data_IF_503322250916
#
_entry.id   IF_503322250916
#
_cell.length_a   1.000
_cell.length_b   1.000
_cell.length_c   1.000
_cell.angle_alpha   90.00
_cell.angle_beta   90.00
_cell.angle_gamma   90.00
#
_symmetry.space_group_name_H-M   'P 1'
#
loop_
_entity.id
_entity.type
_entity.pdbx_description
1 polymer ?
#
# COMPACT_ATOMS: atom_id res chain seq x y z
N UNK A 1 25.40 5.62 34.89
CA UNK A 1 25.41 4.38 35.10
C UNK A 1 23.48 3.84 34.61
N UNK A 2 23.33 3.41 33.35
CA UNK A 2 22.41 3.22 32.30
C UNK A 2 21.44 2.02 33.14
N UNK A 3 20.52 2.15 33.91
CA UNK A 3 19.50 1.16 34.05
C UNK A 3 19.26 0.36 33.10
N UNK A 4 19.47 -0.66 32.43
CA UNK A 4 18.60 -1.49 31.54
C UNK A 4 17.57 -1.83 31.83
N UNK A 5 16.12 -1.37 32.08
CA UNK A 5 14.95 -1.84 32.22
C UNK A 5 15.15 -3.41 31.65
N UNK A 6 14.45 -4.10 32.44
CA UNK A 6 14.86 -5.63 31.75
C UNK A 6 13.54 -6.65 31.70
N UNK A 7 13.09 -6.75 30.74
CA UNK A 7 11.83 -6.73 29.69
C UNK A 7 12.06 -8.77 29.18
N UNK A 8 11.36 -9.30 30.31
CA UNK A 8 11.45 -10.63 30.13
C UNK A 8 10.41 -11.24 29.30
N UNK A 9 9.41 -10.65 29.15
CA UNK A 9 8.05 -10.83 28.00
C UNK A 9 8.69 -10.23 26.43
N UNK A 10 9.88 -9.66 26.74
CA UNK A 10 10.36 -8.87 25.15
C UNK A 10 10.17 -9.91 23.85
N UNK A 11 9.69 -9.84 22.94
CA UNK A 11 9.38 -10.27 21.45
C UNK A 11 10.12 -9.66 20.37
N UNK A 12 10.54 -10.49 19.95
CA UNK A 12 11.31 -9.99 18.44
C UNK A 12 10.52 -10.54 17.17
N UNK A 13 10.62 -10.10 16.14
CA UNK A 13 10.28 -10.94 14.72
C UNK A 13 11.14 -11.98 14.62
N UNK A 14 10.82 -13.00 14.62
CA UNK A 14 11.22 -14.69 13.70
C UNK A 14 10.73 -14.36 12.23
N UNK A 15 11.78 -13.62 11.45
CA UNK A 15 11.77 -14.12 10.03
C UNK A 15 12.09 -15.06 9.42
N UNK A 16 11.08 -16.33 8.46
CA UNK A 16 11.47 -17.12 7.71
C UNK A 16 12.63 -16.65 7.08
N UNK A 17 13.92 -17.69 7.10
CA UNK A 17 15.18 -17.54 5.58
C UNK A 17 15.13 -18.49 5.01
N UNK A 18 15.40 -18.65 4.06
CA UNK A 18 16.04 -20.01 3.27
C UNK A 18 17.48 -20.20 3.50
N UNK A 19 18.15 -21.53 3.12
CA UNK A 19 19.35 -22.42 3.07
C UNK A 19 20.00 -20.85 2.72
N UNK A 20 20.04 -19.81 1.97
CA UNK A 20 20.96 -19.26 1.71
C UNK A 20 20.74 -17.78 2.51
N UNK A 21 19.94 -17.74 3.68
CA UNK A 21 19.52 -16.86 4.63
C UNK A 21 19.18 -15.80 4.60
N UNK A 22 18.27 -15.80 3.26
CA UNK A 22 17.17 -14.79 2.26
C UNK A 22 16.24 -15.11 3.33
N UNK A 23 15.40 -13.32 3.28
CA UNK A 23 13.61 -14.06 4.15
C UNK A 23 12.35 -14.80 2.31
N UNK A 24 12.13 -15.36 2.98
CA UNK A 24 11.40 -16.55 2.29
C UNK A 24 9.87 -15.56 2.71
N UNK A 25 9.56 -15.59 0.86
CA UNK A 25 8.32 -14.83 1.02
C UNK A 25 6.98 -15.69 0.58
N UNK A 26 7.30 -17.07 0.17
CA UNK A 26 6.39 -17.99 0.27
C UNK A 26 5.42 -18.22 1.70
N UNK A 27 4.32 -18.62 1.77
CA UNK A 27 3.32 -18.63 3.16
C UNK A 27 3.52 -19.80 3.59
N UNK A 28 3.85 -19.17 5.12
CA UNK A 28 4.06 -20.50 5.64
C UNK A 28 2.72 -21.66 5.76
N UNK A 29 2.91 -22.64 6.72
CA UNK A 29 1.63 -23.44 6.76
C UNK A 29 0.61 -22.63 7.05
N UNK A 30 0.80 -22.14 8.55
CA UNK A 30 -0.29 -21.31 9.23
C UNK A 30 -0.78 -19.89 8.17
N UNK A 31 -0.25 -19.89 7.14
CA UNK A 31 -0.63 -18.49 6.47
C UNK A 31 -1.90 -19.42 5.20
N UNK A 32 -0.84 -20.42 4.72
CA UNK A 32 -1.15 -21.23 3.59
C UNK A 32 -2.79 -21.77 4.15
N UNK A 33 -3.41 -22.28 5.89
CA UNK A 33 -4.66 -22.53 6.14
C UNK A 33 -5.62 -21.67 6.22
N UNK A 34 -4.89 -20.10 6.00
CA UNK A 34 -6.14 -19.19 6.09
C UNK A 34 -6.50 -18.71 4.83
N UNK A 35 -5.37 -18.87 3.51
CA UNK A 35 -5.91 -18.65 1.97
C UNK A 35 -6.91 -19.48 1.62
N UNK A 36 -6.26 -21.16 2.42
CA UNK A 36 -6.98 -22.59 1.70
C UNK A 36 -8.73 -22.77 1.89
N UNK A 37 -8.69 -21.51 3.15
CA UNK A 37 -9.90 -21.70 3.74
C UNK A 37 -10.40 -20.26 4.42
N UNK A 38 -11.14 -19.27 3.52
CA UNK A 38 -11.64 -18.59 3.76
C UNK A 38 -12.90 -18.13 4.80
N UNK A 39 -13.40 -19.14 5.30
CA UNK A 39 -14.11 -19.34 6.83
C UNK A 39 -13.31 -18.73 7.66
N UNK A 40 -12.18 -18.90 7.50
CA UNK A 40 -11.14 -18.00 8.66
C UNK A 40 -10.76 -17.07 8.64
N UNK A 41 -11.58 -16.37 7.48
CA UNK A 41 -10.73 -14.62 7.29
C UNK A 41 -12.13 -14.16 8.26
N UNK A 42 -11.55 -12.96 9.37
CA UNK A 42 -12.37 -12.10 10.23
C UNK A 42 -13.03 -10.99 8.95
N UNK A 43 -14.52 -11.43 8.79
CA UNK A 43 -15.21 -9.76 8.30
C UNK A 43 -15.95 -9.17 9.19
N UNK A 44 -15.98 -8.91 10.52
CA UNK A 44 -15.86 -8.15 11.03
C UNK A 44 -15.64 -6.72 10.72
N UNK A 45 -16.13 -5.20 10.91
CA UNK A 45 -15.82 -4.15 11.06
C UNK A 45 -14.53 -3.91 11.41
N UNK A 46 -13.73 -3.06 10.55
CA UNK A 46 -12.63 -2.66 11.39
C UNK A 46 -12.59 -1.99 12.59
N UNK A 47 -11.70 -2.09 13.34
CA UNK A 47 -11.95 -1.23 15.02
C UNK A 47 -11.08 0.02 14.66
N UNK A 48 -11.79 0.99 15.43
CA UNK A 48 -10.54 2.09 16.17
C UNK A 48 -9.48 2.15 16.06
N UNK A 49 -8.29 3.25 15.37
CA UNK A 49 -7.09 2.52 15.67
C UNK A 49 -6.82 2.51 17.40
N UNK A 50 -7.45 4.03 17.76
CA UNK A 50 -7.29 3.82 19.33
C UNK A 50 -6.98 2.53 20.33
N UNK A 51 -8.51 2.06 19.47
CA UNK A 51 -8.85 0.57 20.54
C UNK A 51 -7.66 -0.52 20.09
N UNK A 52 -6.90 -0.38 19.05
CA UNK A 52 -5.67 -1.02 18.88
C UNK A 52 -4.67 -1.21 19.58
N UNK A 53 -4.33 0.27 19.47
CA UNK A 53 -3.52 0.82 20.57
C UNK A 53 -3.61 0.43 21.52
N UNK A 54 -4.51 0.82 22.34
CA UNK A 54 -4.52 0.48 23.60
C UNK A 54 -4.35 -1.33 24.16
N UNK A 55 -4.94 -1.89 23.29
CA UNK A 55 -4.90 -3.64 22.96
C UNK A 55 -3.87 -3.97 22.95
N UNK A 56 -3.19 -3.31 21.73
CA UNK A 56 -1.60 -3.50 21.42
C UNK A 56 -0.56 -3.47 22.89
N UNK A 57 -0.98 -2.01 23.77
CA UNK A 57 -0.37 -1.49 25.08
C UNK A 57 -0.68 -2.88 26.14
N UNK A 58 -1.91 -3.63 26.07
CA UNK A 58 -2.41 -4.66 27.08
C UNK A 58 -1.50 -5.36 26.77
N UNK A 59 -1.40 -5.98 25.97
CA UNK A 59 -1.03 -7.24 25.38
C UNK A 59 0.59 -6.95 25.90
N UNK A 60 1.44 -5.87 25.77
CA UNK A 60 2.74 -5.98 25.71
C UNK A 60 2.83 -6.33 27.34
N UNK A 61 1.98 -5.28 27.82
CA UNK A 61 2.39 -5.03 29.46
C UNK A 61 1.72 -6.58 29.86
N UNK A 62 0.85 -7.25 29.99
CA UNK A 62 0.52 -8.48 30.18
C UNK A 62 1.53 -9.67 29.99
N UNK A 63 2.80 -9.63 28.64
CA UNK A 63 3.24 -10.66 28.99
C UNK A 63 4.27 -9.76 29.37
N UNK A 64 4.86 -8.96 29.85
CA UNK A 64 5.92 -7.91 30.42
C UNK A 64 6.86 -8.17 29.71
N UNK A 65 6.84 -7.47 28.47
CA UNK A 65 7.54 -6.76 27.43
C UNK A 65 7.26 -5.15 27.47
N UNK A 66 8.20 -4.71 26.79
CA UNK A 66 8.37 -3.08 27.01
C UNK A 66 7.41 -2.34 26.16
N UNK A 67 6.22 -1.61 26.79
CA UNK A 67 5.36 -1.20 26.55
C UNK A 67 5.84 0.46 26.22
N UNK A 68 7.13 0.63 26.44
CA UNK A 68 7.68 1.58 25.91
C UNK A 68 8.33 1.69 24.44
N UNK A 69 8.45 0.77 24.26
CA UNK A 69 9.31 0.36 22.63
C UNK A 69 8.09 0.50 21.56
N UNK A 70 8.25 1.29 21.00
CA UNK A 70 6.78 1.73 20.00
C UNK A 70 7.36 0.54 18.84
N UNK A 71 8.54 -0.55 18.45
CA UNK A 71 8.59 -1.34 17.93
C UNK A 71 7.83 -2.94 18.23
N UNK A 72 7.87 -2.80 19.41
CA UNK A 72 6.98 -3.50 20.63
C UNK A 72 5.66 -3.76 20.11
N UNK A 73 5.86 -2.65 20.70
CA UNK A 73 4.02 -2.19 20.75
C UNK A 73 3.09 -2.21 19.56
N UNK A 74 3.64 -1.96 18.34
CA UNK A 74 3.26 -1.96 17.10
C UNK A 74 3.60 -3.60 16.15
N UNK A 75 3.97 -4.23 16.76
CA UNK A 75 3.99 -5.72 16.47
C UNK A 75 2.87 -6.45 17.03
N UNK A 76 2.27 -6.00 18.23
CA UNK A 76 0.66 -6.35 18.39
C UNK A 76 -0.07 -5.70 17.99
N UNK A 77 -0.56 -4.79 17.14
CA UNK A 77 -1.44 -3.92 16.17
C UNK A 77 -1.91 -5.36 14.72
N UNK A 78 -3.36 -5.55 15.65
CA UNK A 78 -4.39 -6.38 14.89
C UNK A 78 -4.45 -5.45 13.33
N UNK A 79 -3.99 -6.71 12.50
CA UNK A 79 -4.75 -6.02 10.74
C UNK A 79 -5.80 -5.54 10.66
N UNK A 80 -6.53 -4.86 10.51
CA UNK A 80 -7.50 -4.27 10.24
C UNK A 80 -8.26 -4.26 8.71
N UNK A 81 -7.61 -4.95 8.30
CA UNK A 81 -7.95 -5.01 6.50
C UNK A 81 -7.13 -6.36 5.74
N UNK A 82 -7.19 -6.71 4.94
CA UNK A 82 -7.10 -7.68 4.04
C UNK A 82 -7.21 -9.57 4.81
N UNK A 83 -6.69 -10.47 4.13
CA UNK A 83 -7.44 -11.84 4.29
C UNK A 83 -6.54 -12.19 5.79
N UNK A 84 -5.69 -11.20 6.41
CA UNK A 84 -5.22 -11.69 7.56
C UNK A 84 -5.68 -10.96 8.59
N UNK A 85 -6.45 -10.15 8.50
CA UNK A 85 -7.52 -9.65 9.15
C UNK A 85 -7.66 -9.96 10.87
N UNK A 86 -7.61 -9.35 11.57
CA UNK A 86 -7.24 -10.55 13.23
C UNK A 86 -6.10 -10.70 13.78
N UNK A 87 -5.22 -10.87 12.66
CA UNK A 87 -3.87 -11.26 13.28
C UNK A 87 -2.89 -9.79 13.32
N UNK A 88 -1.74 -10.05 14.07
CA UNK A 88 -0.92 -9.01 14.32
C UNK A 88 -0.01 -8.57 13.32
N UNK A 89 0.66 -7.64 13.71
CA UNK A 89 1.51 -7.13 12.13
C UNK A 89 2.95 -7.89 12.43
N UNK A 90 3.25 -8.67 13.54
CA UNK A 90 4.56 -9.35 13.89
C UNK A 90 3.95 -10.74 13.11
N UNK A 91 2.72 -11.58 13.43
CA UNK A 91 2.28 -12.51 12.52
C UNK A 91 2.56 -12.72 11.37
N UNK A 92 2.17 -11.32 10.60
CA UNK A 92 2.37 -11.37 9.08
C UNK A 92 3.70 -11.12 8.65
N UNK A 93 4.59 -10.45 9.24
CA UNK A 93 5.76 -10.52 8.70
C UNK A 93 6.92 -11.73 9.06
N UNK A 94 6.67 -12.68 10.15
CA UNK A 94 6.59 -14.22 9.96
C UNK A 94 6.23 -14.91 9.54
N UNK A 95 5.06 -14.99 9.16
CA UNK A 95 3.91 -15.92 7.79
C UNK A 95 3.68 -15.91 6.65
N UNK A 96 4.06 -14.00 6.44
CA UNK A 96 3.67 -14.08 4.65
C UNK A 96 4.55 -12.77 4.42
N UNK A 97 5.58 -12.88 4.53
CA UNK A 97 6.68 -11.59 3.99
C UNK A 97 6.07 -11.40 2.33
N UNK A 98 6.27 -12.55 1.41
CA UNK A 98 5.57 -11.96 0.26
C UNK A 98 4.14 -11.03 -0.16
N UNK A 99 3.29 -11.52 1.04
CA UNK A 99 1.95 -10.59 0.95
C UNK A 99 1.88 -9.06 1.59
N UNK A 100 3.41 -9.13 2.45
CA UNK A 100 3.45 -7.99 3.13
C UNK A 100 3.92 -7.11 2.20
N UNK A 101 4.66 -7.16 1.37
CA UNK A 101 5.71 -6.80 0.41
C UNK A 101 4.83 -6.01 -0.70
N UNK A 102 3.72 -7.12 -1.03
CA UNK A 102 2.85 -6.78 -1.92
C UNK A 102 1.79 -5.59 -1.59
N UNK A 103 1.38 -5.33 -0.46
CA UNK A 103 0.60 -4.67 0.29
C UNK A 103 1.30 -3.16 0.34
N UNK A 104 2.52 -2.76 0.64
CA UNK A 104 3.41 -1.73 0.22
C UNK A 104 3.01 -1.25 -0.96
N UNK A 105 2.82 -2.32 -1.79
CA UNK A 105 2.59 -1.96 -3.53
C UNK A 105 1.18 -1.09 -3.93
N UNK A 106 0.21 -1.92 -2.70
CA UNK A 106 -1.72 -1.85 -3.13
C UNK A 106 -1.76 -0.32 -2.52
N UNK A 107 -2.21 0.26 -3.59
CA UNK A 107 -3.38 1.32 -2.90
C UNK A 107 -5.30 0.97 -2.45
N UNK A 108 -5.16 1.52 -1.28
CA UNK A 108 -6.60 1.67 -1.49
C UNK A 108 -7.55 0.91 0.15
N UNK A 109 -7.00 0.86 1.25
CA UNK A 109 -7.39 -0.15 2.33
C UNK A 109 -6.90 1.51 3.27
N UNK A 110 -7.78 1.17 4.68
CA UNK A 110 -7.59 2.32 5.87
C UNK A 110 -6.64 2.75 6.21
N UNK A 111 -6.41 3.74 5.59
CA UNK A 111 -5.10 4.73 5.79
C UNK A 111 -4.30 4.21 7.21
N UNK A 112 -5.11 4.73 8.01
CA UNK A 112 -4.41 4.45 9.62
C UNK A 112 -3.74 3.04 10.23
N UNK A 113 -4.22 2.21 9.74
CA UNK A 113 -3.67 0.61 10.12
C UNK A 113 -2.73 0.04 8.90
N UNK A 114 -2.95 0.47 7.79
CA UNK A 114 -2.14 0.39 6.62
C UNK A 114 -0.72 1.21 7.21
N UNK A 115 -0.62 2.84 7.12
CA UNK A 115 0.12 3.60 7.90
C UNK A 115 0.78 2.64 8.78
N UNK A 116 0.08 2.24 10.03
CA UNK A 116 1.45 1.98 11.44
C UNK A 116 1.88 0.83 10.69
N UNK A 117 1.28 -0.30 9.72
CA UNK A 117 1.72 -1.05 9.49
C UNK A 117 3.13 -1.27 8.66
N UNK A 118 3.17 -0.13 7.21
CA UNK A 118 4.08 0.29 6.90
C UNK A 118 5.12 0.64 7.92
N UNK A 119 5.07 1.41 8.70
CA UNK A 119 6.01 2.02 9.31
C UNK A 119 6.50 1.29 10.35
N UNK A 120 5.80 0.00 10.70
CA UNK A 120 6.66 -1.01 11.94
C UNK A 120 7.05 -1.87 10.96
N UNK A 121 6.88 -2.28 8.88
CA UNK A 121 7.67 -3.19 8.88
C UNK A 121 9.11 -2.65 8.54
N UNK A 122 8.80 -1.66 8.06
CA UNK A 122 9.86 -0.98 7.22
C UNK A 122 11.00 -0.22 8.41
N UNK A 123 10.85 -0.27 10.08
CA UNK A 123 11.52 -0.77 10.62
C UNK A 123 13.10 -1.53 10.87
N UNK A 124 12.39 -2.86 10.12
CA UNK A 124 13.45 -3.75 9.89
C UNK A 124 14.29 -3.43 8.66
N UNK A 125 15.64 -3.88 9.23
CA UNK A 125 16.43 -3.72 8.02
C UNK A 125 16.27 -5.07 6.90
N UNK A 126 15.60 -5.93 7.06
CA UNK A 126 15.25 -7.34 6.74
C UNK A 126 14.03 -7.19 5.51
N UNK A 127 12.91 -6.18 5.69
CA UNK A 127 12.13 -5.95 5.06
C UNK A 127 12.28 -4.58 3.66
N UNK A 128 13.43 -3.73 4.85
CA UNK A 128 14.43 -2.71 3.81
C UNK A 128 14.88 -3.14 2.45
N UNK A 129 16.09 -4.18 2.75
CA UNK A 129 16.52 -4.80 2.22
C UNK A 129 15.87 -5.55 0.61
N UNK A 130 14.45 -6.53 1.49
CA UNK A 130 13.49 -6.81 -0.01
C UNK A 130 12.95 -5.93 -0.40
N UNK A 131 12.64 -4.89 0.00
CA UNK A 131 11.91 -3.92 -1.41
C UNK A 131 12.86 -3.82 -2.09
N UNK A 132 14.26 -2.92 -1.35
CA UNK A 132 15.54 -2.37 -2.42
C UNK A 132 15.90 -3.81 -3.38
N UNK A 133 15.57 -5.24 -2.96
CA UNK A 133 16.02 -5.84 -3.60
C UNK A 133 15.05 -5.84 -5.00
N UNK A 134 13.61 -6.01 -4.35
CA UNK A 134 12.47 -6.37 -5.78
C UNK A 134 12.34 -5.39 -6.73
N UNK A 135 12.74 -3.94 -6.24
CA UNK A 135 12.74 -2.79 -7.00
C UNK A 135 14.04 -2.53 -7.95
N UNK A 136 14.99 -3.66 -7.46
CA UNK A 136 16.50 -3.51 -8.60
C UNK A 136 15.76 -4.89 -9.49
N UNK A 137 15.34 -5.90 -8.97
CA UNK A 137 15.07 -7.16 -9.64
C UNK A 137 14.39 -6.41 -10.82
N UNK A 138 15.18 -6.43 -11.81
CA UNK A 138 14.78 -6.35 -13.28
C UNK A 138 13.63 -7.34 -13.67
N UNK A 139 12.56 -6.38 -13.27
CA UNK A 139 11.01 -7.22 -13.92
C UNK A 139 11.28 -8.60 -14.81
N UNK A 140 11.32 -10.01 -14.26
CA UNK A 140 11.38 -11.09 -14.73
C UNK A 140 9.65 -10.90 -15.59
N UNK A 141 9.17 -9.75 -16.34
CA UNK A 141 8.65 -10.00 -17.70
C UNK A 141 9.98 -10.50 -18.54
N UNK A 142 9.03 -11.91 -19.16
CA UNK A 142 9.74 -12.88 -19.61
C UNK A 142 11.14 -12.31 -20.59
N UNK A 143 11.94 -12.78 -21.10
CA UNK A 143 12.98 -12.89 -21.83
C UNK A 143 12.50 -12.09 -23.01
N UNK A 144 12.93 -10.57 -22.99
CA UNK A 144 13.21 -9.80 -24.17
C UNK A 144 11.38 -9.66 -24.72
N UNK A 145 10.24 -9.27 -23.47
CA UNK A 145 9.24 -8.90 -24.22
C UNK A 145 9.07 -7.79 -24.39
N UNK A 146 8.83 -7.14 -25.73
CA UNK A 146 9.17 -5.80 -26.16
C UNK A 146 8.38 -5.06 -25.28
N UNK A 147 8.67 -3.63 -24.97
CA UNK A 147 8.04 -2.81 -24.85
C UNK A 147 6.32 -3.02 -24.80
N UNK A 148 6.00 -3.22 -25.94
CA UNK A 148 4.24 -3.58 -26.70
C UNK A 148 3.57 -4.55 -25.42
N UNK A 149 4.68 -5.47 -25.36
CA UNK A 149 3.91 -6.45 -24.58
C UNK A 149 3.69 -6.13 -22.94
N UNK A 150 4.31 -5.21 -22.21
CA UNK A 150 3.94 -4.84 -20.66
C UNK A 150 2.05 -4.49 -20.71
N UNK A 151 2.02 -4.93 -19.48
CA UNK A 151 0.65 -4.60 -19.40
C UNK A 151 1.03 -3.64 -18.84
N UNK A 152 -0.55 -2.79 -18.46
CA UNK A 152 -0.52 -1.51 -17.76
C UNK A 152 -0.81 -1.67 -16.16
N UNK A 153 -1.41 -2.82 -15.41
CA UNK A 153 -1.01 -3.60 -14.47
C UNK A 153 -1.77 -1.88 -13.16
N UNK A 154 -2.49 -1.30 -13.66
CA UNK A 154 -3.85 -0.62 -12.94
C UNK A 154 -4.73 0.10 -13.54
N UNK A 155 -6.11 -0.06 -12.88
CA UNK A 155 -7.01 1.10 -13.53
C UNK A 155 -8.22 0.11 -14.04
N UNK A 156 -9.26 0.30 -14.77
CA UNK A 156 -10.04 -0.77 -15.50
C UNK A 156 -9.15 -1.34 -16.60
N UNK A 157 -8.26 -0.96 -17.49
CA UNK A 157 -7.36 -1.70 -18.10
C UNK A 157 -6.21 -2.48 -17.52
N UNK A 158 -6.19 -2.27 -16.44
CA UNK A 158 -4.89 -3.59 -16.00
C UNK A 158 -4.27 -4.05 -16.67
N UNK A 159 -5.32 -5.58 -16.93
CA UNK A 159 -5.29 -6.77 -17.74
C UNK A 159 -4.64 -6.47 -19.44
N UNK A 160 -4.95 -4.91 -19.68
CA UNK A 160 -4.34 -4.83 -20.98
C UNK A 160 -3.05 -4.71 -21.28
N UNK A 161 -2.45 -4.95 -22.57
CA UNK A 161 -1.07 -4.53 -22.43
C UNK A 161 -0.64 -2.74 -23.33
N UNK A 162 0.56 -2.30 -22.89
CA UNK A 162 0.83 -1.22 -23.27
C UNK A 162 0.44 -1.05 -24.90
N UNK A 163 0.74 -2.52 -26.12
CA UNK A 163 0.19 -2.35 -27.38
C UNK A 163 -1.34 -1.97 -27.66
N UNK A 164 -1.52 -3.03 -26.83
CA UNK A 164 -3.44 -2.84 -26.85
C UNK A 164 -4.00 -1.27 -26.22
N UNK A 165 -3.34 -0.36 -25.60
CA UNK A 165 -3.66 0.49 -25.25
C UNK A 165 -3.53 1.50 -26.40
N UNK A 166 -2.73 1.70 -26.88
CA UNK A 166 -2.01 2.60 -28.25
C UNK A 166 -2.89 1.95 -29.24
N UNK A 167 -3.21 0.63 -29.59
CA UNK A 167 -4.41 0.29 -30.54
C UNK A 167 -5.79 0.68 -30.43
N UNK A 168 -5.80 0.66 -29.53
CA UNK A 168 -7.30 1.14 -29.01
C UNK A 168 -6.99 2.62 -28.49
N UNK A 169 -6.64 3.33 -29.20
CA UNK A 169 -6.62 5.60 -28.23
C UNK A 169 -8.02 5.87 -28.98
N UNK A 170 -8.46 5.63 -29.72
CA UNK A 170 -9.74 5.86 -30.53
C UNK A 170 -10.83 6.05 -28.69
N UNK A 171 -10.52 5.47 -28.30
CA UNK A 171 -11.55 5.32 -26.80
C UNK A 171 -11.68 6.21 -26.13
N UNK A 172 -10.36 6.99 -25.96
CA UNK A 172 -9.75 8.07 -25.49
C UNK A 172 -9.25 8.05 -23.84
N UNK A 173 -9.06 6.75 -23.78
CA UNK A 173 -8.10 6.38 -22.59
C UNK A 173 -6.79 6.58 -22.46
N UNK A 174 -5.85 6.53 -23.77
CA UNK A 174 -4.49 7.19 -24.13
C UNK A 174 -4.80 8.54 -23.77
N UNK A 175 -5.52 9.14 -24.76
CA UNK A 175 -5.31 10.77 -24.09
C UNK A 175 -5.49 11.19 -22.76
N UNK A 176 -6.66 10.27 -22.01
CA UNK A 176 -6.62 10.47 -20.25
C UNK A 176 -5.07 10.39 -19.62
N UNK A 177 -4.16 9.26 -20.18
CA UNK A 177 -3.36 9.03 -19.78
C UNK A 177 -2.26 10.16 -20.13
N UNK A 178 -2.60 10.79 -21.27
CA UNK A 178 -0.85 11.96 -21.75
C UNK A 178 -1.52 13.14 -20.84
N UNK A 179 -2.36 13.14 -20.54
CA UNK A 179 -3.19 14.77 -19.68
C UNK A 179 -2.69 14.82 -18.35
N UNK A 180 -2.55 13.29 -17.82
CA UNK A 180 -2.34 13.23 -16.06
C UNK A 180 -0.79 13.78 -15.88
N UNK A 181 -0.69 14.85 -14.73
CA UNK A 181 0.64 14.80 -13.96
C UNK A 181 0.64 13.17 -13.05
N UNK A 182 2.09 13.10 -13.85
CA UNK A 182 2.39 11.54 -13.02
C UNK A 182 3.88 11.29 -12.38
N UNK A 183 3.55 10.59 -11.27
CA UNK A 183 4.54 10.67 -10.04
C UNK A 183 5.34 9.86 -11.06
N UNK A 184 7.18 10.56 -11.27
CA UNK A 184 7.97 9.46 -11.95
C UNK A 184 8.40 8.44 -10.93
N UNK A 185 8.38 7.21 -11.85
CA UNK A 185 9.03 5.99 -11.88
C UNK A 185 7.44 4.77 -11.25
N UNK A 186 6.26 5.94 -11.61
CA UNK A 186 4.65 5.11 -11.21
C UNK A 186 4.72 4.12 -12.88
N UNK A 187 3.90 3.17 -12.34
CA UNK A 187 3.47 2.13 -13.46
C UNK A 187 2.51 3.29 -14.81
N UNK A 188 1.65 4.41 -13.99
CA UNK A 188 1.15 5.34 -14.59
C UNK A 188 2.48 6.36 -15.86
N UNK A 189 3.11 6.71 -14.71
CA UNK A 189 4.67 7.71 -15.82
C UNK A 189 5.04 6.64 -16.74
N UNK A 190 5.55 5.49 -16.30
CA UNK A 190 5.70 4.54 -17.83
C UNK A 190 5.35 4.17 -18.90
N UNK A 191 3.68 4.29 -18.55
CA UNK A 191 2.59 4.41 -19.74
C UNK A 191 2.32 5.53 -20.29
N UNK A 192 2.35 6.31 -19.79
CA UNK A 192 2.83 7.77 -20.30
C UNK A 192 3.61 8.29 -21.58
N UNK A 193 5.35 7.53 -20.60
CA UNK A 193 6.51 7.96 -21.80
C UNK A 193 6.47 6.77 -22.63
N UNK A 194 5.78 5.81 -22.60
CA UNK A 194 5.27 5.04 -23.77
C UNK A 194 4.85 5.47 -24.66
N UNK A 195 3.01 5.90 -24.36
CA UNK A 195 2.23 6.40 -25.39
C UNK A 195 2.84 7.64 -26.04
N UNK A 196 3.45 8.57 -25.62
CA UNK A 196 4.37 9.79 -25.78
C UNK A 196 5.34 9.25 -26.90
N UNK A 197 6.58 8.34 -26.90
CA UNK A 197 7.01 7.98 -27.54
C UNK A 197 6.08 7.25 -28.80
N UNK A 198 5.46 6.37 -28.91
CA UNK A 198 4.72 6.24 -30.10
C UNK A 198 4.16 7.25 -30.60
N UNK A 199 3.68 8.14 -29.98
CA UNK A 199 3.52 9.39 -30.63
C UNK A 199 4.20 10.30 -31.81
N UNK A 200 5.38 9.92 -30.89
CA UNK A 200 6.51 11.16 -31.90
C UNK A 200 7.10 10.04 -32.82
N UNK A 201 7.12 8.86 -32.96
CA UNK A 201 7.03 7.80 -33.72
C UNK A 201 6.45 7.42 -34.84
N UNK A 202 4.84 7.83 -34.65
CA UNK A 202 4.20 7.57 -35.80
C UNK A 202 3.78 9.07 -36.64
N UNK A 203 4.69 9.83 -36.65
CA UNK A 203 4.94 11.83 -36.80
C UNK A 203 5.65 11.54 -37.82
N UNK A 204 6.85 10.48 -37.63
CA UNK A 204 8.06 10.73 -38.87
C UNK A 204 7.58 9.47 -39.55
N UNK A 205 6.84 8.21 -39.59
CA UNK A 205 6.38 7.15 -40.44
C UNK A 205 5.41 8.07 -41.67
N UNK A 206 4.88 8.60 -41.05
CA UNK A 206 3.67 9.49 -42.49
C UNK A 206 4.34 10.01 -43.39
N UNK A 207 5.83 10.35 -43.35
CA UNK A 207 6.51 10.94 -44.50
C UNK A 207 6.14 10.26 -46.33
N UNK A 208 5.75 9.26 -46.33
CA UNK A 208 5.64 8.34 -47.34
C UNK A 208 3.87 7.81 -47.38
N UNK A 209 3.03 8.80 -47.17
CA UNK A 209 2.10 8.40 -48.40
C UNK A 209 1.14 9.79 -48.31
N UNK A 210 1.14 10.61 -49.29
CA UNK A 210 0.38 11.75 -49.18
C UNK A 210 -1.01 11.10 -50.71
N UNK A 211 -2.22 10.84 -49.75
CA UNK A 211 -3.50 10.97 -49.73
C UNK A 211 -4.49 10.48 -48.70
N UNK A 212 -4.99 10.97 -47.88
CA UNK A 212 -6.22 11.00 -47.93
C UNK A 212 -6.69 11.90 -46.60
N UNK A 213 -6.69 13.47 -46.84
CA UNK A 213 -7.49 14.63 -46.26
C UNK A 213 -9.13 14.21 -46.26
N UNK A 214 -9.22 13.24 -44.74
CA UNK A 214 -10.87 13.96 -44.32
C UNK A 214 -11.02 12.72 -43.19
N UNK A 215 -10.67 12.91 -42.35
CA UNK A 215 -11.25 12.61 -41.17
C UNK A 215 -10.60 13.32 -39.51
N UNK A 216 -11.06 14.02 -38.78
CA UNK A 216 -10.43 13.74 -37.66
C UNK A 216 -8.93 14.57 -37.12
N UNK A 217 -8.90 15.95 -36.84
CA UNK A 217 -8.18 16.78 -36.30
C UNK A 217 -7.53 16.28 -35.42
N UNK A 218 -6.23 15.69 -35.35
CA UNK A 218 -5.00 15.70 -34.64
C UNK A 218 -3.91 16.33 -34.44
N UNK A 219 -3.58 17.33 -35.84
CA UNK A 219 -2.34 18.36 -36.37
C UNK A 219 -2.31 19.39 -35.13
N UNK A 220 -2.16 19.92 -33.94
CA UNK A 220 -1.42 21.09 -33.96
C UNK A 220 -1.10 21.32 -32.57
N UNK A 221 0.01 21.42 -31.78
CA UNK A 221 0.27 21.65 -30.55
C UNK A 221 1.24 20.63 -30.15
N UNK A 222 2.29 20.42 -30.81
CA UNK A 222 3.96 20.52 -29.88
C UNK A 222 4.59 21.28 -30.06
N UNK A 223 5.02 22.55 -28.93
CA UNK A 223 5.53 23.92 -29.02
C UNK A 223 5.06 24.96 -29.27
N UNK A 224 4.50 25.36 -28.20
CA UNK A 224 4.54 26.96 -27.86
C UNK A 224 4.74 27.26 -26.34
N UNK A 225 5.95 27.66 -25.80
CA UNK A 225 6.36 28.13 -24.66
C UNK A 225 6.06 29.12 -24.61
N UNK A 226 5.09 29.60 -23.52
CA UNK A 226 4.52 30.93 -22.91
C UNK A 226 4.36 30.93 -21.38
N UNK A 227 5.22 31.90 -20.68
CA UNK A 227 5.09 31.43 -19.32
C UNK A 227 4.29 32.60 -18.87
N UNK A 228 3.42 32.54 -18.45
CA UNK A 228 1.82 33.34 -17.67
C UNK A 228 2.37 33.38 -16.73
N UNK A 229 3.75 34.18 -16.29
CA UNK A 229 4.19 34.76 -14.91
C UNK A 229 3.53 35.58 -13.87
N UNK A 230 2.32 36.12 -14.77
CA UNK A 230 1.31 36.89 -14.28
C UNK A 230 0.20 35.61 -13.25
N UNK A 231 -0.32 34.36 -14.09
CA UNK A 231 -1.48 33.84 -12.72
C UNK A 231 -0.59 33.28 -11.48
N UNK A 232 0.47 33.32 -11.59
CA UNK A 232 1.48 33.23 -10.47
C UNK A 232 1.72 34.26 -9.27
N UNK A 233 1.64 35.56 -9.94
CA UNK A 233 1.18 36.71 -8.96
C UNK A 233 0.16 36.78 -8.30
N UNK A 234 -1.04 36.42 -9.34
CA UNK A 234 -2.21 36.62 -8.87
C UNK A 234 -2.59 35.88 -7.66
N UNK A 235 -1.93 34.21 -7.18
CA UNK A 235 -2.21 33.99 -6.04
C UNK A 235 -1.43 34.01 -4.84
N UNK A 236 -0.09 35.13 -4.57
CA UNK A 236 0.40 35.19 -3.18
C UNK A 236 -0.56 36.39 -2.57
N UNK A 237 -1.35 36.76 -3.13
CA UNK A 237 -2.02 38.21 -2.34
C UNK A 237 -3.27 37.99 -1.63
N UNK A 238 -3.89 36.54 -1.40
CA UNK A 238 -5.09 36.65 -0.59
C UNK A 238 -4.71 35.73 0.78
N UNK A 239 -4.34 36.49 1.89
CA UNK A 239 -4.33 36.21 3.35
C UNK A 239 -5.87 36.91 3.89
N UNK A 240 -6.41 36.49 5.19
CA UNK A 240 -6.81 36.92 6.03
C UNK A 240 -6.71 36.10 6.93
N UNK A 241 -5.75 36.86 8.11
CA UNK A 241 -5.76 36.24 9.73
C UNK A 241 -6.74 36.44 10.10
N UNK A 242 -7.14 35.29 11.18
CA UNK A 242 -7.94 35.07 12.56
C UNK A 242 -8.51 35.81 13.33
N UNK A 243 -9.79 35.53 13.68
CA UNK A 243 -10.89 36.29 15.11
C UNK A 243 -11.86 36.25 14.57
N UNK A 244 -13.09 36.05 15.17
CA UNK A 244 -13.22 35.43 17.00
C UNK A 244 -14.97 35.04 17.02
N UNK A 245 -15.06 34.40 17.97
CA UNK A 245 -15.84 34.53 19.08
C UNK A 245 -17.36 34.44 18.21
N UNK A 246 -18.82 33.65 18.75
CA UNK A 246 -19.39 32.75 19.53
C UNK A 246 -20.86 31.96 19.79
N UNK A 247 -20.54 31.00 20.72
CA UNK A 247 -21.32 30.16 21.18
C UNK A 247 -22.63 30.17 20.72
N UNK A 248 -23.08 28.69 21.04
CA UNK A 248 -24.27 27.98 21.59
C UNK A 248 -24.24 26.55 21.95
N UNK A 249 -24.73 26.51 23.33
CA UNK A 249 -24.76 25.06 24.27
C UNK A 249 -25.54 23.97 24.14
N UNK A 250 -25.33 22.92 24.31
CA UNK A 250 -26.12 22.01 25.57
C UNK A 250 -26.69 20.62 24.51
N UNK A 251 -26.72 19.55 25.27
CA UNK A 251 -26.39 18.34 26.16
C UNK A 251 -26.79 16.75 25.56
N UNK A 252 -26.77 15.72 26.72
CA UNK A 252 -25.98 14.53 25.96
C UNK A 252 -26.93 13.65 26.34
N UNK A 253 -27.41 12.05 25.47
CA UNK A 253 -27.42 10.87 26.02
C UNK A 253 -26.60 9.81 25.92
N UNK A 254 -26.06 9.33 27.03
CA UNK A 254 -25.48 7.75 27.24
C UNK A 254 -26.14 6.88 26.26
N UNK A 255 -25.44 5.45 25.84
CA UNK A 255 -25.79 4.65 26.10
C UNK A 255 -24.53 3.32 25.43
N UNK A 256 -23.82 3.12 26.93
CA UNK A 256 -22.64 1.67 26.33
C UNK A 256 -23.46 0.30 26.42
N UNK A 257 -23.00 -0.72 24.97
CA UNK A 257 -23.08 -1.52 24.86
C UNK A 257 -21.66 -2.37 25.26
N UNK A 258 -22.70 -3.28 26.68
CA UNK A 258 -21.43 -4.39 27.32
C UNK A 258 -21.29 -5.61 26.24
N UNK A 259 -20.69 -6.03 25.79
CA UNK A 259 -20.01 -7.63 25.02
C UNK A 259 -18.85 -7.38 24.70
N UNK A 260 -18.15 -8.93 24.99
CA UNK A 260 -16.70 -9.24 24.75
C UNK A 260 -15.92 -8.79 26.09
N UNK A 261 -17.01 -9.54 26.80
CA UNK A 261 -15.68 -10.64 27.80
C UNK A 261 -16.39 -12.47 27.49
N UNK A 262 -15.86 -12.80 26.57
CA UNK A 262 -15.99 -14.41 26.63
C UNK A 262 -14.92 -15.24 25.81
N UNK A 263 -13.49 -14.34 25.02
CA UNK A 263 -12.48 -15.42 24.59
C UNK A 263 -11.32 -15.55 25.16
N UNK A 264 -11.15 -15.61 26.55
CA UNK A 264 -9.95 -15.59 27.08
C UNK A 264 -10.27 -16.96 28.08
N UNK A 265 -11.18 -17.84 28.13
CA UNK A 265 -10.51 -18.87 29.01
C UNK A 265 -11.23 -19.73 28.05
N UNK A 266 -10.17 -20.67 26.91
CA UNK A 266 -10.08 -22.43 27.05
C UNK A 266 -8.38 -22.35 26.35
N UNK A 267 -7.64 -22.63 27.23
CA UNK A 267 -6.47 -23.44 27.09
C UNK A 267 -5.74 -23.63 29.04
N UNK A 268 -6.78 -23.93 29.66
CA UNK A 268 -6.20 -24.71 30.79
C UNK A 268 -7.01 -25.41 31.50
N UNK A 269 -6.81 -26.61 30.87
CA UNK A 269 -7.26 -27.80 32.01
C UNK A 269 -7.14 -29.11 30.85
N UNK A 270 -5.64 -30.14 31.20
CA UNK A 270 -5.51 -30.86 30.33
C UNK A 270 -4.01 -31.59 31.01
N UNK A 271 -4.16 -31.59 32.44
CA UNK A 271 -3.11 -32.69 32.69
C UNK A 271 -3.96 -33.01 34.49
N UNK A 272 -4.40 -34.13 34.42
CA UNK A 272 -4.12 -34.82 35.60
C UNK A 272 -4.53 -36.49 34.83
N UNK A 273 -3.70 -37.15 35.59
CA UNK A 273 -3.41 -38.71 36.25
C UNK A 273 -4.99 -39.72 35.68
N UNK A 274 -4.18 -41.04 35.02
CA UNK A 274 -4.39 -42.05 34.87
C UNK A 274 -3.41 -43.13 34.25
#
# INVERSE_FOLDING_TARGET
>A
MHKQNFFPGRMLVVFRKGPLGYLRQDNSDAARLIKDNPSLEDRSAPMREELVRENAHTVVRRRGGDASDKTEVLGEYILQFGKYKGKSFRWLLENDVGYAARVFMAEGHSKDSLLSFVSYALSFKEIRSLLTYESQKPVATAAAASEDEQLVGFGSRATNTWREIWDSRDDGYAAFILKKSCVPGTKMHKLQQYLQKKASVAVWDDSSFSHLYRSHGWVLILFMMDEDEELERAMLSISPSKQSTQTLHITPKHTIPTCIVHLLNNDLNGVSMG
#
